data_IF_193689184207
#
_entry.id   IF_193689184207
#
_cell.length_a   1.000
_cell.length_b   1.000
_cell.length_c   1.000
_cell.angle_alpha   90.00
_cell.angle_beta   90.00
_cell.angle_gamma   90.00
#
_symmetry.space_group_name_H-M   'P 1'
#
loop_
_entity.id
_entity.type
_entity.pdbx_description
1 polymer ?
#
# COMPACT_ATOMS: atom_id res chain seq x y z
N UNK A 1 4.83 -16.38 9.35
CA UNK A 1 5.50 -14.96 8.63
C UNK A 1 4.55 -13.69 7.95
N UNK A 2 4.43 -12.67 8.49
CA UNK A 2 3.67 -11.44 7.79
C UNK A 2 4.94 -10.35 7.22
N UNK A 3 4.65 -10.04 6.37
CA UNK A 3 5.69 -9.66 5.65
C UNK A 3 5.29 -8.47 4.67
N UNK A 4 5.90 -7.54 4.03
CA UNK A 4 6.00 -6.88 2.90
C UNK A 4 6.39 -7.74 1.68
N UNK A 5 5.63 -7.45 0.26
CA UNK A 5 5.49 -8.74 -0.49
C UNK A 5 6.91 -8.56 -1.37
N UNK A 6 7.06 -7.74 -1.48
CA UNK A 6 8.79 -7.26 -2.24
C UNK A 6 10.05 -8.02 -1.67
N UNK A 7 10.15 -7.93 -0.44
CA UNK A 7 11.32 -8.46 -0.05
C UNK A 7 11.29 -9.97 -0.32
N UNK A 8 10.08 -10.82 -0.10
CA UNK A 8 9.36 -12.15 -0.07
C UNK A 8 9.33 -12.49 -1.18
N UNK A 9 8.55 -12.07 -2.16
CA UNK A 9 8.56 -12.29 -3.96
C UNK A 9 9.34 -13.69 -4.00
N UNK A 10 10.44 -13.21 -4.53
CA UNK A 10 11.65 -13.66 -5.13
C UNK A 10 11.47 -15.62 -4.40
N UNK A 11 11.47 -15.59 -3.40
CA UNK A 11 11.55 -16.62 -2.46
C UNK A 11 10.40 -17.52 -2.54
N UNK A 12 8.80 -16.61 -2.59
CA UNK A 12 7.92 -17.18 -3.07
C UNK A 12 7.87 -17.81 -4.55
N UNK A 13 7.97 -17.54 -5.60
CA UNK A 13 8.61 -17.76 -6.85
C UNK A 13 9.41 -18.93 -6.70
N UNK A 14 10.64 -18.93 -6.18
CA UNK A 14 11.52 -19.83 -5.79
C UNK A 14 10.30 -21.37 -5.98
N UNK A 15 9.68 -20.91 -4.69
CA UNK A 15 8.70 -22.11 -3.99
C UNK A 15 9.73 -22.42 -2.28
N UNK A 16 10.78 -21.63 -2.25
CA UNK A 16 10.76 -21.96 -0.73
C UNK A 16 10.07 -21.03 0.56
N UNK A 17 9.14 -20.49 -0.07
CA UNK A 17 7.60 -19.58 0.35
C UNK A 17 6.75 -20.30 -0.13
N UNK A 18 5.82 -20.42 0.22
CA UNK A 18 3.93 -20.65 -0.04
C UNK A 18 3.51 -19.24 1.00
N UNK A 19 2.91 -18.71 -0.24
CA UNK A 19 1.72 -17.58 0.01
C UNK A 19 0.51 -18.21 0.89
N UNK A 20 -0.13 -18.11 1.59
CA UNK A 20 -1.49 -18.65 2.52
C UNK A 20 -2.81 -17.10 2.60
N UNK A 21 -2.46 -16.38 2.35
CA UNK A 21 -3.14 -15.06 2.38
C UNK A 21 -2.12 -13.63 2.33
N UNK A 22 -3.34 -12.69 1.67
CA UNK A 22 -2.96 -11.05 1.08
C UNK A 22 -3.69 -10.64 2.87
N UNK A 23 -2.88 -9.97 3.41
CA UNK A 23 -3.32 -8.42 4.20
C UNK A 23 -4.29 -7.44 3.44
N UNK A 24 -3.89 -7.29 1.84
CA UNK A 24 -5.13 -6.76 1.07
C UNK A 24 -6.32 -6.86 1.38
N UNK A 25 -7.27 -5.89 1.33
CA UNK A 25 -8.57 -6.32 1.15
C UNK A 25 -9.28 -7.04 -0.34
N UNK A 26 -8.13 -7.09 -1.29
CA UNK A 26 -8.56 -7.58 -2.87
C UNK A 26 -7.34 -8.68 -2.80
N UNK A 27 -7.34 -9.23 -3.53
CA UNK A 27 -5.86 -10.26 -4.26
C UNK A 27 -4.80 -9.85 -5.02
N UNK A 28 -4.23 -10.00 -4.49
CA UNK A 28 -3.25 -8.96 -5.63
C UNK A 28 -2.26 -9.86 -7.03
N UNK A 29 -2.35 -9.22 -8.21
CA UNK A 29 -1.68 -9.40 -9.04
C UNK A 29 -0.44 -10.61 -8.99
N UNK A 30 0.40 -10.45 -8.61
CA UNK A 30 1.66 -10.94 -8.65
C UNK A 30 1.53 -12.15 -7.61
N UNK A 31 0.27 -12.41 -7.30
CA UNK A 31 -0.52 -13.84 -5.97
C UNK A 31 -1.28 -14.15 -6.57
N UNK A 32 -1.56 -15.10 -7.78
CA UNK A 32 -3.12 -15.48 -8.39
C UNK A 32 -3.45 -16.58 -7.37
N UNK A 33 -4.64 -16.99 -7.06
CA UNK A 33 -5.22 -17.60 -5.95
C UNK A 33 -4.84 -17.28 -4.75
N UNK A 34 -4.31 -16.36 -4.20
CA UNK A 34 -3.67 -16.12 -2.97
C UNK A 34 -5.35 -15.20 -2.22
N UNK A 35 -6.18 -16.21 -1.16
CA UNK A 35 -7.51 -15.10 -0.81
C UNK A 35 -6.52 -13.63 -0.01
N UNK A 36 -7.77 -13.22 -0.18
CA UNK A 36 -7.50 -11.99 1.12
C UNK A 36 -7.30 -12.64 2.67
N UNK A 37 -6.95 -12.14 4.05
CA UNK A 37 -6.61 -12.64 4.88
C UNK A 37 -8.37 -12.27 5.84
N UNK A 38 -8.99 -11.40 5.16
CA UNK A 38 -10.43 -10.45 5.64
C UNK A 38 -10.72 -11.48 5.03
N UNK A 39 -11.57 -12.43 3.87
CA UNK A 39 -12.10 -13.77 3.60
C UNK A 39 -12.79 -14.03 4.92
N UNK A 40 -11.52 -14.81 5.69
CA UNK A 40 -11.52 -15.87 7.30
C UNK A 40 -11.58 -14.67 7.95
N UNK A 41 -11.00 -13.68 8.59
CA UNK A 41 -10.47 -12.71 9.46
C UNK A 41 -11.56 -11.97 9.15
N UNK A 42 -12.93 -11.76 10.01
CA UNK A 42 -13.27 -10.02 9.62
C UNK A 42 -12.53 -9.08 9.77
N UNK A 43 -12.85 -7.75 8.72
CA UNK A 43 -11.76 -6.64 9.31
C UNK A 43 -10.55 -6.54 9.33
N UNK A 44 -10.00 -7.81 9.22
CA UNK A 44 -8.86 -7.61 8.41
C UNK A 44 -7.83 -7.07 7.68
N UNK A 45 -7.49 -6.10 7.58
CA UNK A 45 -6.90 -5.46 6.40
C UNK A 45 -5.41 -5.25 7.04
N UNK A 46 -4.07 -4.89 6.21
CA UNK A 46 -3.44 -3.98 6.44
C UNK A 46 -2.27 -4.01 5.33
N UNK A 47 -2.18 -2.70 4.60
CA UNK A 47 -1.01 -2.20 3.91
C UNK A 47 -0.13 -1.91 4.00
N UNK A 48 1.11 -1.63 3.54
CA UNK A 48 2.49 -0.63 3.85
C UNK A 48 1.83 0.30 2.63
N UNK A 49 1.85 1.32 2.40
CA UNK A 49 2.31 2.69 1.17
C UNK A 49 3.32 3.65 1.49
N UNK A 50 2.95 3.80 0.41
CA UNK A 50 4.49 5.13 0.07
C UNK A 50 3.99 6.08 -0.74
N UNK A 51 3.96 7.25 -0.36
CA UNK A 51 3.75 8.74 -0.36
C UNK A 51 4.33 9.64 -0.94
N UNK A 52 4.12 10.39 -1.74
CA UNK A 52 5.14 11.46 -2.20
C UNK A 52 4.70 12.70 -1.24
N UNK A 53 5.62 13.45 -0.41
CA UNK A 53 4.86 14.71 -0.35
C UNK A 53 5.74 15.90 0.19
N UNK A 54 5.50 17.06 -0.03
CA UNK A 54 6.00 18.24 -0.01
C UNK A 54 5.90 19.31 1.66
N UNK A 55 6.92 20.17 1.44
CA UNK A 55 6.38 20.86 3.12
C UNK A 55 5.04 21.59 3.04
N UNK A 56 4.67 21.70 4.15
CA UNK A 56 3.69 22.24 4.19
C UNK A 56 2.94 23.77 3.77
N UNK A 57 4.28 24.11 3.57
CA UNK A 57 3.91 25.54 3.20
C UNK A 57 4.44 25.91 1.50
N UNK A 58 4.44 24.53 0.65
CA UNK A 58 4.25 24.31 -1.01
C UNK A 58 3.07 25.48 -1.06
N UNK A 59 3.27 26.12 -2.37
CA UNK A 59 2.42 27.20 -2.86
C UNK A 59 1.54 25.75 -3.54
N UNK A 60 -0.32 26.32 -3.86
CA UNK A 60 -1.27 25.23 -4.29
C UNK A 60 -0.37 24.82 -5.48
N UNK A 61 -0.19 25.71 -6.45
CA UNK A 61 -0.56 25.10 -7.56
C UNK A 61 0.73 24.66 -8.32
N UNK A 62 2.18 24.27 -7.16
CA UNK A 62 2.77 23.76 -7.28
C UNK A 62 2.83 22.26 -6.61
N UNK A 63 1.98 22.02 -6.02
CA UNK A 63 0.92 20.75 -5.31
C UNK A 63 0.30 20.30 -6.84
N UNK A 64 -0.14 21.04 -7.34
CA UNK A 64 -1.22 20.24 -8.39
C UNK A 64 -0.32 20.09 -9.37
N UNK A 65 0.45 20.65 -9.87
CA UNK A 65 1.17 20.46 -10.95
C UNK A 65 1.91 19.16 -10.72
N UNK A 66 2.55 18.64 -9.52
CA UNK A 66 3.43 17.63 -8.99
C UNK A 66 2.31 16.54 -9.11
N UNK A 67 1.23 16.89 -8.32
CA UNK A 67 0.36 15.87 -8.24
C UNK A 67 -0.23 15.00 -9.75
N UNK A 68 -0.68 15.71 -10.88
CA UNK A 68 -0.51 15.95 -12.05
C UNK A 68 0.19 15.27 -12.91
N UNK A 69 1.74 15.39 -12.65
CA UNK A 69 2.93 15.11 -13.10
C UNK A 69 3.20 13.65 -12.91
N UNK A 70 3.12 13.24 -11.39
CA UNK A 70 3.64 11.73 -10.93
C UNK A 70 2.16 10.81 -11.15
N UNK A 71 1.00 11.13 -11.02
CA UNK A 71 -0.58 10.82 -11.54
C UNK A 71 -0.14 10.22 -13.45
N UNK A 72 0.43 11.15 -14.14
CA UNK A 72 0.27 10.71 -15.40
C UNK A 72 1.67 10.20 -15.62
N UNK A 73 2.82 9.60 -14.72
CA UNK A 73 3.66 8.78 -14.82
C UNK A 73 3.53 7.56 -14.23
N UNK A 74 2.52 7.71 -13.38
CA UNK A 74 1.92 6.30 -12.62
C UNK A 74 1.26 5.15 -13.81
N UNK A 75 0.59 5.97 -14.69
CA UNK A 75 0.08 4.84 -15.57
C UNK A 75 0.56 4.62 -16.71
N UNK A 76 1.71 5.07 -16.74
CA UNK A 76 2.67 4.16 -17.81
C UNK A 76 2.66 3.06 -17.60
N UNK A 77 2.82 1.99 -18.87
CA UNK A 77 3.34 0.75 -19.27
C UNK A 77 4.38 0.38 -18.01
N UNK A 78 4.96 1.08 -18.28
CA UNK A 78 6.44 0.24 -18.58
C UNK A 78 6.70 0.93 -17.02
N UNK A 79 6.21 1.96 -16.21
CA UNK A 79 6.37 2.45 -14.67
C UNK A 79 5.34 1.08 -13.77
N UNK A 80 4.59 1.04 -14.18
CA UNK A 80 3.20 0.24 -13.65
C UNK A 80 4.25 -1.34 -13.73
N UNK A 81 5.06 -1.99 -14.38
CA UNK A 81 5.78 -3.01 -14.71
C UNK A 81 7.05 -2.99 -13.75
N UNK A 82 7.70 -1.83 -13.31
CA UNK A 82 8.49 -1.24 -12.90
C UNK A 82 8.34 -1.81 -11.16
N UNK A 83 6.91 -1.08 -10.89
CA UNK A 83 6.36 -1.12 -9.48
C UNK A 83 5.89 -2.81 -9.37
N UNK A 84 5.61 -3.67 -10.07
CA UNK A 84 5.46 -4.79 -9.77
C UNK A 84 6.43 -6.02 -10.30
N UNK A 85 7.38 -5.90 -10.83
CA UNK A 85 8.76 -6.40 -10.86
C UNK A 85 9.12 -6.25 -9.38
N UNK A 86 9.00 -5.44 -8.38
CA UNK A 86 9.22 -5.20 -7.05
C UNK A 86 8.51 -5.13 -5.98
N UNK A 87 7.42 -5.96 -6.76
CA UNK A 87 5.77 -6.25 -5.21
C UNK A 87 4.96 -5.12 -4.85
N UNK A 88 4.74 -4.32 -5.72
CA UNK A 88 4.65 -2.77 -5.36
C UNK A 88 3.41 -2.56 -6.59
N UNK A 89 2.40 -1.85 -6.27
CA UNK A 89 1.10 -1.80 -7.20
C UNK A 89 1.42 0.11 -7.01
N UNK A 90 1.13 0.76 -8.56
CA UNK A 90 1.03 1.97 -8.18
C UNK A 90 -0.57 2.35 -8.47
N UNK A 91 -0.63 3.36 -7.29
CA UNK A 91 -1.97 3.56 -7.08
C UNK A 91 -2.35 5.02 -7.39
N UNK A 92 -1.84 6.36 -7.20
CA UNK A 92 -1.92 7.63 -8.20
C UNK A 92 -2.90 8.16 -6.83
N UNK A 93 -3.34 9.14 -7.58
CA UNK A 93 -4.71 9.67 -6.66
C UNK A 93 -4.50 11.58 -6.70
N UNK A 94 -5.54 12.11 -6.17
CA UNK A 94 -5.39 13.59 -6.10
C UNK A 94 -4.61 14.21 -4.36
N UNK A 95 -4.55 15.11 -4.04
CA UNK A 95 -3.57 15.54 -2.62
C UNK A 95 -5.17 15.04 -1.84
N UNK A 96 -6.38 15.44 -2.08
CA UNK A 96 -7.30 15.48 -1.46
C UNK A 96 -8.13 13.94 -1.43
N UNK A 97 -7.65 12.71 -1.75
CA UNK A 97 -7.83 11.56 -2.06
C UNK A 97 -6.64 10.98 -1.07
N UNK A 98 -5.37 11.37 -0.91
CA UNK A 98 -4.36 11.23 -0.24
C UNK A 98 -4.47 12.00 1.19
N UNK A 99 -4.96 13.05 1.68
CA UNK A 99 -5.54 13.38 2.55
C UNK A 99 -6.39 12.34 3.26
N UNK A 100 -7.44 12.05 3.02
CA UNK A 100 -8.83 11.29 2.99
C UNK A 100 -8.46 9.85 3.35
N UNK A 101 -7.14 8.85 2.85
CA UNK A 101 -6.41 8.08 3.25
C UNK A 101 -5.56 8.09 4.23
N UNK A 102 -4.90 9.08 4.78
CA UNK A 102 -4.41 9.22 5.99
C UNK A 102 -5.35 9.08 7.18
N UNK A 103 -6.22 10.05 6.82
CA UNK A 103 -7.41 10.08 8.34
C UNK A 103 -7.85 9.05 8.13
N UNK A 104 -8.23 8.13 7.44
CA UNK A 104 -8.57 6.79 7.63
C UNK A 104 -7.19 5.50 7.97
N UNK A 105 -6.59 5.43 7.72
CA UNK A 105 -5.22 4.58 8.14
C UNK A 105 -4.92 5.13 9.65
N UNK A 106 -5.11 6.55 9.82
CA UNK A 106 -4.76 6.60 11.48
C UNK A 106 -5.72 6.42 12.41
N UNK A 107 -6.80 6.29 11.86
CA UNK A 107 -7.62 5.73 12.70
C UNK A 107 -7.77 4.58 12.75
N UNK A 108 -7.07 3.57 11.58
CA UNK A 108 -7.54 2.22 11.58
C UNK A 108 -6.21 1.81 12.71
N UNK A 109 -5.27 2.10 12.43
CA UNK A 109 -3.63 2.17 13.04
C UNK A 109 -4.02 2.98 14.51
N UNK A 110 -4.66 3.69 15.23
CA UNK A 110 -4.96 3.65 16.41
C UNK A 110 -6.03 2.84 17.16
N UNK A 111 -6.89 2.67 16.29
CA UNK A 111 -6.96 1.18 16.79
C UNK A 111 -6.29 -0.02 17.70
N UNK A 112 -5.69 -0.10 16.03
CA UNK A 112 -4.79 -1.44 16.24
C UNK A 112 -3.76 -1.37 17.71
N UNK A 113 -3.30 -0.39 17.80
CA UNK A 113 -2.64 0.18 18.94
C UNK A 113 -3.51 0.62 20.44
N UNK A 114 -4.56 0.53 20.48
CA UNK A 114 -5.11 0.49 21.35
C UNK A 114 -5.64 -1.12 21.98
N UNK A 115 -5.97 -1.66 20.91
CA UNK A 115 -6.24 -3.25 21.05
C UNK A 115 -5.09 -4.03 21.37
N UNK A 116 -3.99 -3.37 20.78
CA UNK A 116 -2.60 -4.20 21.29
C UNK A 116 -2.05 -3.94 22.61
N UNK A 117 -2.39 -2.93 22.96
CA UNK A 117 -2.03 -2.33 24.50
C UNK A 117 -0.14 -1.43 24.13
N UNK A 118 0.03 -1.13 23.56
CA UNK A 118 1.31 -1.02 23.16
C UNK A 118 1.29 0.42 23.77
N UNK A 119 2.07 0.71 24.90
CA UNK A 119 2.90 1.41 25.06
C UNK A 119 3.76 2.40 24.04
N UNK A 120 3.21 4.11 24.22
CA UNK A 120 4.13 4.84 24.14
C UNK A 120 5.40 4.89 24.51
N UNK A 121 6.15 4.32 23.75
CA UNK A 121 7.33 4.86 24.02
C UNK A 121 8.59 6.26 24.02
#
# INVERSE_FOLDING_TARGET
>A
MIDNLAPILPHIQSGALIAIGVSTAVTVTLLPGVPPIGTVVKDYQASSWNALSVPAKTPHDIVTKLSLEANAILRKPEVIEKFRSVGSEPVGGTPEEVEQFFAEERVRWKRAVDVAKLQKM
#
